data_IF_080048340316
#
_entry.id   IF_080048340316
#
_cell.length_a   1.000
_cell.length_b   1.000
_cell.length_c   1.000
_cell.angle_alpha   90.00
_cell.angle_beta   90.00
_cell.angle_gamma   90.00
#
_symmetry.space_group_name_H-M   'P 1'
#
loop_
_entity.id
_entity.type
_entity.pdbx_description
1 polymer ?
#
# COMPACT_ATOMS: atom_id res chain seq x y z
N UNK A 1 20.88 13.62 -1.67
CA UNK A 1 20.23 13.19 -0.55
C UNK A 1 19.59 14.35 -0.63
N UNK A 2 18.30 15.09 -0.40
CA UNK A 2 17.46 16.19 -0.40
C UNK A 2 17.52 16.73 1.34
N UNK A 3 17.50 15.59 1.59
CA UNK A 3 17.29 15.89 3.21
C UNK A 3 18.11 14.30 4.01
N UNK A 4 18.92 14.86 3.94
CA UNK A 4 19.96 13.75 5.14
C UNK A 4 19.53 13.58 6.42
N UNK A 5 19.24 12.52 6.89
CA UNK A 5 19.02 12.02 8.35
C UNK A 5 20.32 12.75 9.32
N UNK A 6 19.40 14.05 9.59
CA UNK A 6 20.55 14.40 10.94
C UNK A 6 19.60 15.01 11.71
N UNK A 7 19.63 15.51 13.02
CA UNK A 7 18.49 15.49 14.42
C UNK A 7 17.33 17.06 13.26
N UNK A 8 18.63 18.18 12.97
CA UNK A 8 18.00 19.16 12.72
C UNK A 8 16.71 19.34 11.54
N UNK A 9 16.77 18.19 10.38
CA UNK A 9 16.42 18.09 9.82
C UNK A 9 15.07 16.90 9.74
N UNK A 10 14.72 16.71 10.97
CA UNK A 10 13.51 15.63 11.12
C UNK A 10 12.33 16.26 11.20
N UNK A 11 12.13 17.96 11.77
CA UNK A 11 10.61 18.08 11.52
C UNK A 11 10.31 18.67 10.20
N UNK A 12 11.55 18.79 9.22
CA UNK A 12 11.10 19.28 7.54
C UNK A 12 10.61 17.64 7.04
N UNK A 13 11.74 16.58 7.53
CA UNK A 13 10.75 15.22 7.12
C UNK A 13 10.03 15.02 7.21
N UNK A 14 9.61 15.67 8.56
CA UNK A 14 8.35 15.09 8.88
C UNK A 14 6.97 15.79 8.57
N UNK A 15 7.69 17.01 8.41
CA UNK A 15 6.66 18.42 7.50
C UNK A 15 6.23 17.44 5.99
N UNK A 16 6.94 17.03 5.18
CA UNK A 16 6.64 16.21 3.82
C UNK A 16 6.22 14.84 4.29
N UNK A 17 6.59 14.02 5.26
CA UNK A 17 5.58 13.42 5.29
C UNK A 17 4.11 13.51 5.37
N UNK A 18 3.57 14.08 6.06
CA UNK A 18 2.45 14.77 6.58
C UNK A 18 1.59 15.40 5.38
N UNK A 19 2.40 16.06 4.75
CA UNK A 19 2.16 16.67 2.92
C UNK A 19 2.24 15.89 2.24
N UNK A 20 2.54 14.77 2.00
CA UNK A 20 2.57 13.80 1.10
C UNK A 20 1.38 12.83 1.73
N UNK A 21 1.03 12.69 2.95
CA UNK A 21 -0.53 11.96 3.41
C UNK A 21 -1.29 12.77 3.11
N UNK A 22 -1.05 13.97 3.46
CA UNK A 22 -2.21 14.97 2.99
C UNK A 22 -2.64 15.02 1.46
N UNK A 23 -1.69 15.19 0.70
CA UNK A 23 -2.30 15.33 -0.79
C UNK A 23 -2.70 13.55 -1.67
N UNK A 24 -1.99 12.79 -0.78
CA UNK A 24 -2.47 11.18 -1.19
C UNK A 24 -3.71 11.29 -0.65
N UNK A 25 -4.10 11.74 0.40
CA UNK A 25 -6.33 12.19 1.04
C UNK A 25 -6.57 12.46 0.19
N UNK A 26 -6.31 13.73 -0.54
CA UNK A 26 -6.96 14.70 -1.62
C UNK A 26 -6.93 14.00 -2.68
N UNK A 27 -5.90 13.01 -3.22
CA UNK A 27 -6.04 12.05 -4.52
C UNK A 27 -7.21 11.32 -4.31
N UNK A 28 -7.03 10.45 -3.02
CA UNK A 28 -8.20 9.95 -3.14
C UNK A 28 -9.85 9.94 -3.21
N UNK A 29 -10.09 11.61 -2.79
CA UNK A 29 -11.38 12.03 -2.44
C UNK A 29 -12.66 11.39 -3.55
N UNK A 30 -11.99 12.12 -4.93
CA UNK A 30 -12.87 11.03 -6.27
C UNK A 30 -13.10 9.88 -5.99
N UNK A 31 -12.37 8.87 -5.34
CA UNK A 31 -12.56 7.22 -5.13
C UNK A 31 -13.48 7.15 -4.31
N UNK A 32 -13.38 8.15 -2.69
CA UNK A 32 -14.13 7.98 -1.87
C UNK A 32 -15.67 8.41 -1.74
N UNK A 33 -15.91 10.02 -2.96
CA UNK A 33 -17.00 10.50 -3.49
C UNK A 33 -17.30 9.02 -4.17
N UNK A 34 -17.17 8.52 -5.36
CA UNK A 34 -17.80 7.55 -5.74
C UNK A 34 -18.26 6.29 -5.17
N UNK A 35 -17.54 6.15 -4.11
CA UNK A 35 -18.18 4.57 -3.25
C UNK A 35 -19.19 5.28 -2.43
N UNK A 36 -19.08 6.38 -2.12
CA UNK A 36 -20.11 7.08 -0.74
C UNK A 36 -20.93 7.25 -1.84
N UNK A 37 -21.43 7.23 -2.52
CA UNK A 37 -22.88 7.48 -3.47
C UNK A 37 -23.21 6.19 -4.05
N UNK A 38 -22.30 4.97 -4.27
CA UNK A 38 -22.53 3.52 -3.42
C UNK A 38 -23.31 2.54 -2.41
N UNK A 39 -22.70 2.93 -1.84
CA UNK A 39 -23.10 2.61 -0.43
C UNK A 39 -21.55 2.86 0.79
N UNK A 40 -22.06 4.16 1.62
CA UNK A 40 -21.11 5.34 2.41
C UNK A 40 -20.47 4.12 3.37
N UNK A 41 -21.06 3.10 4.43
CA UNK A 41 -20.51 2.05 5.14
C UNK A 41 -19.52 1.01 4.33
N UNK A 42 -19.15 1.24 3.51
CA UNK A 42 -17.81 0.52 2.46
C UNK A 42 -16.36 1.08 3.32
N UNK A 43 -16.48 2.79 3.44
CA UNK A 43 -15.71 2.97 3.46
C UNK A 43 -14.65 2.79 5.03
N UNK A 44 -15.19 2.91 5.77
CA UNK A 44 -15.20 2.15 7.48
C UNK A 44 -14.80 0.44 7.08
N UNK A 45 -15.59 -0.44 6.66
CA UNK A 45 -15.29 -1.77 6.77
C UNK A 45 -13.99 -1.65 5.95
N UNK A 46 -13.46 -0.85 4.59
CA UNK A 46 -12.06 -1.02 4.03
C UNK A 46 -11.32 -0.71 4.55
N UNK A 47 -11.52 0.63 5.71
CA UNK A 47 -10.31 0.44 6.23
C UNK A 47 -9.97 -0.23 7.67
N UNK A 48 -10.78 -0.67 8.26
CA UNK A 48 -10.91 -1.70 9.16
C UNK A 48 -10.19 -2.78 8.58
N UNK A 49 -10.57 -3.61 7.50
CA UNK A 49 -10.51 -4.61 6.77
C UNK A 49 -8.66 -4.27 6.55
N UNK A 50 -8.18 -3.31 5.93
CA UNK A 50 -7.24 -2.67 5.72
C UNK A 50 -5.89 -2.57 6.76
N UNK A 51 -6.90 -2.20 7.59
CA UNK A 51 -5.98 -2.60 9.40
C UNK A 51 -5.69 -3.62 9.66
N UNK A 52 -6.87 -4.53 9.48
CA UNK A 52 -6.78 -5.78 10.18
C UNK A 52 -5.59 -6.93 9.09
N UNK A 53 -5.13 -6.37 8.29
CA UNK A 53 -4.57 -7.32 6.65
C UNK A 53 -3.32 -6.53 7.48
N UNK A 54 -2.86 -5.04 7.22
CA UNK A 54 -1.42 -4.61 7.12
C UNK A 54 -1.26 -4.85 8.89
N UNK A 55 -1.98 -5.26 10.12
CA UNK A 55 -1.53 -5.55 11.37
C UNK A 55 -1.31 -7.07 11.54
N UNK A 56 -1.92 -7.74 10.98
CA UNK A 56 -2.31 -9.08 11.11
C UNK A 56 -0.33 -9.85 10.12
N UNK A 57 -0.23 -8.88 8.93
CA UNK A 57 1.00 -9.17 8.21
C UNK A 57 2.34 -8.62 8.68
N UNK A 58 2.24 -7.54 9.24
CA UNK A 58 2.84 -6.65 9.57
C UNK A 58 3.65 -7.76 10.82
N UNK A 59 2.72 -8.40 12.40
CA UNK A 59 2.99 -8.71 13.13
C UNK A 59 3.76 -10.06 12.77
N UNK A 60 3.45 -10.85 11.56
CA UNK A 60 3.75 -12.14 11.09
C UNK A 60 5.12 -11.90 10.41
N UNK A 61 5.51 -10.96 9.78
CA UNK A 61 6.65 -10.55 9.48
C UNK A 61 7.68 -10.22 10.49
N UNK A 62 6.97 -9.46 11.64
CA UNK A 62 7.62 -9.30 12.69
C UNK A 62 8.26 -10.59 13.38
N UNK A 63 7.81 -11.70 14.15
CA UNK A 63 8.00 -13.35 14.34
C UNK A 63 8.58 -13.98 13.35
N UNK A 64 8.60 -13.50 11.89
CA UNK A 64 9.07 -14.31 10.87
C UNK A 64 10.89 -14.52 11.13
N UNK A 65 11.56 -15.82 10.53
CA UNK A 65 12.58 -15.59 10.46
C UNK A 65 13.27 -14.63 10.39
N UNK A 66 14.82 -14.39 10.65
CA UNK A 66 15.43 -13.34 9.89
C UNK A 66 15.70 -13.58 8.65
N UNK A 67 15.48 -12.69 7.86
CA UNK A 67 15.52 -12.58 6.32
C UNK A 67 14.66 -13.42 5.53
N UNK A 68 14.15 -14.02 6.07
CA UNK A 68 13.28 -15.14 5.21
C UNK A 68 12.01 -14.44 3.92
N UNK A 69 11.90 -13.28 4.19
CA UNK A 69 11.11 -12.84 3.17
C UNK A 69 11.48 -11.98 2.44
N UNK A 70 13.00 -11.21 2.74
CA UNK A 70 13.91 -10.52 1.69
C UNK A 70 14.31 -11.21 0.36
N UNK A 71 14.06 -12.57 0.50
CA UNK A 71 14.38 -13.41 -0.62
C UNK A 71 13.20 -13.50 -1.79
N UNK A 72 11.87 -12.60 -1.47
CA UNK A 72 10.62 -12.42 -2.15
C UNK A 72 11.08 -11.14 -2.39
N UNK A 73 11.27 -10.18 -2.41
CA UNK A 73 11.73 -8.99 -3.02
C UNK A 73 11.89 -8.99 -4.17
N UNK A 74 12.41 -9.85 -5.00
CA UNK A 74 12.96 -9.78 -6.80
C UNK A 74 11.44 -10.26 -7.44
N UNK A 75 10.34 -10.87 -7.13
CA UNK A 75 9.56 -11.68 -7.31
C UNK A 75 8.43 -10.59 -6.83
N UNK A 76 8.31 -9.94 -5.99
CA UNK A 76 7.49 -8.63 -5.60
C UNK A 76 7.60 -6.95 -6.82
N UNK A 77 9.05 -7.07 -6.46
CA UNK A 77 9.15 -5.48 -7.61
C UNK A 77 9.37 -6.18 -8.91
N UNK A 78 9.31 -7.85 -9.67
CA UNK A 78 8.74 -8.01 -10.89
C UNK A 78 7.15 -8.13 -10.83
N UNK A 79 6.81 -8.35 -10.26
CA UNK A 79 5.10 -8.54 -10.31
C UNK A 79 4.33 -6.76 -10.42
N UNK A 80 5.26 -6.02 -9.20
CA UNK A 80 4.98 -4.69 -9.73
C UNK A 80 4.51 -4.19 -10.92
N UNK A 81 5.93 -4.43 -11.61
CA UNK A 81 6.40 -4.14 -13.10
C UNK A 81 5.15 -4.47 -13.77
N UNK A 82 5.15 -5.88 -13.61
CA UNK A 82 4.23 -6.31 -14.16
C UNK A 82 2.27 -5.43 -14.64
N UNK A 83 2.15 -5.49 -13.29
CA UNK A 83 0.73 -5.01 -12.46
C UNK A 83 0.83 -2.75 -13.54
N UNK A 84 2.10 -2.22 -13.59
CA UNK A 84 2.04 -1.04 -14.23
C UNK A 84 2.00 -1.41 -15.21
N UNK A 85 2.46 -2.21 -16.11
CA UNK A 85 2.25 -2.45 -17.48
C UNK A 85 1.11 -2.91 -17.83
N UNK A 86 0.36 -4.06 -17.29
CA UNK A 86 -1.19 -4.25 -17.37
C UNK A 86 -2.16 -2.79 -17.43
N UNK A 87 -1.56 -2.46 -16.40
CA UNK A 87 -2.21 -0.84 -16.28
C UNK A 87 -2.53 0.21 -17.58
N UNK A 88 -0.94 -0.10 -17.82
CA UNK A 88 -0.47 1.31 -19.25
C UNK A 88 -1.41 0.53 -20.29
N UNK A 89 -1.46 -1.01 -20.40
CA UNK A 89 -2.19 -1.52 -21.60
C UNK A 89 -3.40 -1.48 -21.76
N UNK A 90 -4.12 -1.36 -20.59
CA UNK A 90 -5.36 -1.17 -20.36
C UNK A 90 -6.34 0.15 -20.64
N UNK A 91 -5.49 0.88 -20.30
CA UNK A 91 -5.69 2.52 -21.08
C UNK A 91 -6.10 2.52 -22.49
N UNK A 92 -5.80 1.33 -23.04
CA UNK A 92 -5.69 1.34 -24.50
C UNK A 92 -6.81 0.17 -24.92
N UNK A 93 -7.04 -0.58 -23.65
CA UNK A 93 -7.77 -2.03 -24.36
C UNK A 93 -9.20 -1.85 -23.65
N UNK A 94 -9.36 -0.65 -22.61
CA UNK A 94 -10.71 -0.83 -21.51
C UNK A 94 -11.51 -2.17 -21.04
N UNK A 95 -10.27 -3.30 -20.90
CA UNK A 95 -10.94 -4.59 -20.49
C UNK A 95 -10.72 -4.52 -18.91
N UNK A 96 -12.51 -5.01 -18.77
CA UNK A 96 -12.92 -5.39 -17.35
C UNK A 96 -11.83 -6.34 -16.90
N UNK A 97 -11.91 -7.44 -17.11
CA UNK A 97 -10.85 -8.85 -17.26
C UNK A 97 -9.70 -8.06 -16.78
N UNK A 98 -8.90 -7.00 -17.24
CA UNK A 98 -7.63 -6.91 -16.59
C UNK A 98 -7.57 -5.63 -15.78
N UNK A 99 -8.69 -4.82 -15.49
CA UNK A 99 -9.05 -4.09 -14.46
C UNK A 99 -9.25 -5.41 -12.89
N UNK A 100 -9.65 -6.14 -12.98
CA UNK A 100 -10.16 -7.12 -12.10
C UNK A 100 -8.62 -7.81 -11.68
N UNK A 101 -8.29 -8.17 -12.65
CA UNK A 101 -6.85 -9.01 -12.33
C UNK A 101 -5.95 -8.09 -11.35
N UNK A 102 -5.83 -6.31 -11.79
CA UNK A 102 -5.41 -5.43 -11.15
C UNK A 102 -5.30 -5.32 -9.82
N UNK A 103 -6.78 -5.26 -9.75
CA UNK A 103 -7.48 -5.08 -8.47
C UNK A 103 -7.19 -6.10 -7.31
N UNK A 104 -7.46 -7.40 -7.79
CA UNK A 104 -6.79 -8.50 -6.77
C UNK A 104 -5.64 -9.22 -7.20
N UNK A 105 -5.11 -8.91 -7.69
CA UNK A 105 -3.65 -9.60 -7.95
C UNK A 105 -2.81 -8.40 -7.39
N UNK A 106 -3.16 -6.94 -7.54
CA UNK A 106 -2.19 -6.21 -6.62
C UNK A 106 -2.63 -6.03 -5.56
N UNK A 107 -3.74 -6.67 -5.17
CA UNK A 107 -3.67 -6.40 -3.06
C UNK A 107 -2.97 -7.77 -2.53
N UNK A 108 -3.19 -8.64 -3.58
CA UNK A 108 -2.06 -10.01 -3.06
C UNK A 108 -0.62 -9.47 -2.89
N UNK A 109 -0.35 -8.71 -3.78
CA UNK A 109 1.26 -8.06 -4.31
C UNK A 109 1.70 -7.00 -3.25
N UNK A 110 0.86 -6.29 -2.36
CA UNK A 110 0.76 -5.25 -1.47
C UNK A 110 1.13 -6.00 -0.61
N UNK A 111 -0.26 -7.56 0.13
CA UNK A 111 0.17 -7.82 1.09
C UNK A 111 1.06 -8.32 0.99
N UNK A 112 2.28 -8.83 -0.01
CA UNK A 112 3.24 -9.47 -0.06
C UNK A 112 4.27 -8.04 0.96
N UNK A 113 3.85 -7.29 -0.13
CA UNK A 113 5.31 -5.85 0.43
C UNK A 113 5.13 -5.36 1.58
N UNK A 114 3.86 -5.73 2.31
CA UNK A 114 3.96 -5.27 3.46
C UNK A 114 4.80 -6.13 4.41
N UNK A 115 4.71 -7.73 4.12
CA UNK A 115 5.62 -8.71 4.68
C UNK A 115 7.35 -8.54 4.20
N UNK A 116 7.20 -8.10 2.88
CA UNK A 116 8.90 -8.05 2.88
C UNK A 116 9.72 -6.21 3.09
N UNK A 117 8.53 -5.21 3.37
CA UNK A 117 8.99 -4.54 3.59
C UNK A 117 9.31 -4.07 5.23
N UNK A 118 8.56 -4.87 6.31
CA UNK A 118 8.24 -4.94 7.42
C UNK A 118 9.76 -5.80 8.09
N UNK A 119 10.21 -6.70 7.04
CA UNK A 119 11.28 -7.56 7.47
C UNK A 119 12.47 -6.61 7.04
N UNK A 120 12.12 -5.72 5.71
CA UNK A 120 12.89 -4.71 5.56
C UNK A 120 13.94 -3.81 6.73
N UNK A 121 12.67 -3.35 7.18
CA UNK A 121 12.83 -2.33 8.11
C UNK A 121 13.69 -2.77 9.73
N UNK A 122 12.93 -4.07 9.76
CA UNK A 122 13.75 -4.77 10.90
C UNK A 122 15.23 -5.13 10.76
N UNK A 123 15.44 -5.26 9.44
CA UNK A 123 17.25 -5.40 9.12
C UNK A 123 18.15 -4.32 8.86
N UNK A 124 17.38 -3.32 8.35
CA UNK A 124 17.89 -1.68 8.41
C UNK A 124 18.34 -1.48 9.83
N UNK A 125 17.16 -1.84 10.65
CA UNK A 125 17.26 -1.32 11.92
C UNK A 125 18.57 -1.67 12.84
N UNK A 126 18.48 -3.31 12.91
CA UNK A 126 19.53 -3.90 12.93
C UNK A 126 20.94 -3.73 12.26
N UNK A 127 21.08 -3.41 11.41
CA UNK A 127 22.53 -2.47 10.40
C UNK A 127 22.69 -1.23 11.28
N UNK A 128 22.18 -0.71 11.96
CA UNK A 128 22.17 0.78 12.42
C UNK A 128 21.26 1.44 11.84
N UNK A 129 20.42 1.68 10.79
CA UNK A 129 19.22 2.75 10.45
C UNK A 129 18.06 3.27 10.94
N UNK A 130 18.37 3.69 11.87
CA UNK A 130 17.27 4.31 12.44
C UNK A 130 15.92 5.29 11.77
N UNK A 131 16.27 5.52 10.54
CA UNK A 131 15.62 6.29 9.61
C UNK A 131 14.06 5.77 9.59
N UNK A 132 13.20 5.87 10.66
CA UNK A 132 11.56 5.89 11.00
C UNK A 132 11.10 6.45 10.19
N UNK A 133 11.05 7.84 9.71
CA UNK A 133 10.28 9.01 8.97
C UNK A 133 10.35 7.78 7.10
N UNK A 134 11.29 7.30 6.77
CA UNK A 134 11.30 7.35 5.52
C UNK A 134 10.68 5.73 5.85
N UNK A 135 10.98 4.87 6.91
CA UNK A 135 10.26 3.38 7.36
C UNK A 135 8.81 3.84 7.44
N UNK A 136 8.51 4.85 7.79
CA UNK A 136 6.94 4.99 7.74
C UNK A 136 6.39 5.44 6.28
N UNK A 137 7.06 5.97 5.73
CA UNK A 137 6.93 6.68 4.45
C UNK A 137 6.38 4.78 3.36
N UNK A 138 7.09 3.80 3.32
CA UNK A 138 7.53 2.80 2.96
C UNK A 138 5.94 2.17 2.97
N UNK A 139 6.08 1.89 4.62
CA UNK A 139 4.57 1.33 5.04
C UNK A 139 3.63 1.87 5.04
N UNK A 140 2.95 3.49 4.85
CA UNK A 140 2.44 4.14 4.69
C UNK A 140 1.78 3.94 3.12
N UNK A 141 2.90 3.54 1.76
CA UNK A 141 2.51 3.38 0.69
C UNK A 141 1.90 1.63 0.71
N UNK A 142 2.30 1.48 1.39
CA UNK A 142 1.20 -0.15 1.45
C UNK A 142 0.02 0.32 1.53
N UNK A 143 -0.30 0.00 2.67
CA UNK A 143 -1.42 0.08 3.51
C UNK A 143 -2.26 1.08 2.57
N UNK A 144 -1.93 2.52 2.11
CA UNK A 144 -2.80 3.16 0.98
C UNK A 144 -3.08 2.19 0.34
N UNK A 145 -1.99 1.32 -0.45
CA UNK A 145 -2.51 0.57 -2.01
C UNK A 145 -3.54 -0.71 -1.48
N UNK A 146 -3.26 -0.97 -0.14
CA UNK A 146 -4.37 -1.99 0.32
C UNK A 146 -5.75 -1.97 0.30
N UNK A 147 -5.68 -0.74 0.97
CA UNK A 147 -6.72 0.22 1.48
C UNK A 147 -7.78 0.35 0.04
N UNK A 148 -7.01 1.37 -1.20
CA UNK A 148 -7.49 1.83 -2.52
C UNK A 148 -8.34 0.19 -3.27
N UNK A 149 -7.75 -0.24 -2.98
CA UNK A 149 -8.05 -1.91 -3.91
C UNK A 149 -9.17 -2.75 -2.75
N UNK A 150 -8.91 -2.59 -1.97
CA UNK A 150 -10.01 -3.42 -1.08
C UNK A 150 -11.35 -2.46 -0.94
N UNK A 151 -11.59 -1.14 -1.55
CA UNK A 151 -12.02 -0.29 -1.21
C UNK A 151 -12.94 -0.37 -2.47
N UNK A 152 -12.17 -0.75 -3.56
CA UNK A 152 -12.82 -1.03 -5.08
C UNK A 152 -13.33 -2.68 -5.02
N UNK A 153 -12.64 -3.11 -4.50
CA UNK A 153 -13.16 -4.77 -4.40
C UNK A 153 -15.06 -4.61 -3.68
N UNK A 154 -14.82 -4.17 -2.36
CA UNK A 154 -16.02 -4.04 -1.78
C UNK A 154 -17.00 -3.18 -2.47
N UNK A 155 -17.07 -2.25 -3.33
CA UNK A 155 -17.58 -1.45 -3.94
C UNK A 155 -18.18 -1.98 -5.42
N UNK A 156 -17.09 -2.80 -5.75
CA UNK A 156 -17.71 -3.85 -6.98
C UNK A 156 -18.20 -4.88 -6.66
N UNK A 157 -18.55 -5.80 -5.44
CA UNK A 157 -19.09 -6.32 -5.03
C UNK A 157 -20.98 -6.02 -5.06
N UNK A 158 -20.62 -5.03 -4.18
CA UNK A 158 -22.31 -4.17 -3.70
C UNK A 158 -23.04 -4.07 -5.22
N UNK A 159 -21.99 -3.66 -6.33
CA UNK A 159 -22.64 -3.36 -7.42
C UNK A 159 -23.14 -4.49 -8.44
N UNK A 160 -22.82 -5.51 -8.10
CA UNK A 160 -22.87 -6.48 -8.62
C UNK A 160 -24.15 -6.89 -8.10
N UNK A 161 -24.72 -6.83 -6.95
CA UNK A 161 -25.61 -7.53 -5.85
C UNK A 161 -27.27 -6.62 -6.28
N UNK A 162 -27.10 -5.59 -6.78
CA UNK A 162 -27.94 -4.82 -7.70
C UNK A 162 -28.67 -4.69 -9.07
#
# INVERSE_FOLDING_TARGET
MFTPHTPENVTKRLGFLCAFGACTGVSLGPLLGAVADIQPSIIPTAFLGSCAIFGSLSLAALYAERRSMLFLGGFLISGLNMLVMMLFFNIFLGSYMVFQLDVYGGLILFCGFVLFDTQLIVERFNNGDDDYVRHSLDLFLDFINIFRRLLVILASKVCLLL
#
